data_IF_060578779555
#
_entry.id   IF_060578779555
#
_cell.length_a   1.000
_cell.length_b   1.000
_cell.length_c   1.000
_cell.angle_alpha   90.00
_cell.angle_beta   90.00
_cell.angle_gamma   90.00
#
_symmetry.space_group_name_H-M   'P 1'
#
loop_
_entity.id
_entity.type
_entity.pdbx_description
1 polymer ?
#
# COMPACT_ATOMS: atom_id res chain seq x y z
N UNK A 1 16.44 23.71 0.96
CA UNK A 1 16.26 22.22 0.02
C UNK A 1 15.10 21.60 0.43
N UNK A 2 14.47 21.34 -0.84
CA UNK A 2 13.53 20.74 -1.28
C UNK A 2 13.57 19.70 -0.50
N UNK A 3 12.64 18.93 0.17
CA UNK A 3 12.70 17.32 0.75
C UNK A 3 12.43 16.63 -0.55
N UNK A 4 13.43 15.77 -0.61
CA UNK A 4 13.47 14.44 -1.67
C UNK A 4 12.33 13.70 -1.28
N UNK A 5 10.96 13.94 -2.64
CA UNK A 5 9.99 13.49 -2.27
C UNK A 5 9.64 11.63 -2.84
N UNK A 6 9.59 11.48 -1.69
CA UNK A 6 9.88 9.94 -1.35
C UNK A 6 8.87 9.54 -2.22
N UNK A 7 8.94 8.92 -3.35
CA UNK A 7 8.33 8.23 -4.19
C UNK A 7 7.44 7.33 -3.75
N UNK A 8 6.39 6.71 -3.89
CA UNK A 8 6.03 5.44 -3.94
C UNK A 8 6.35 4.79 -5.30
N UNK A 9 6.55 3.66 -4.85
CA UNK A 9 6.88 2.44 -6.18
C UNK A 9 5.68 2.77 -7.36
N UNK A 10 5.52 2.09 -8.39
CA UNK A 10 4.67 2.19 -8.85
C UNK A 10 3.59 0.90 -8.43
N UNK A 11 2.78 0.47 -8.27
CA UNK A 11 1.32 -0.43 -7.80
C UNK A 11 1.70 -1.70 -8.67
N UNK A 12 1.42 -2.70 -8.26
CA UNK A 12 0.88 -3.98 -9.05
C UNK A 12 -0.18 -4.06 -9.58
N UNK A 13 -0.32 -3.72 -10.73
CA UNK A 13 -1.59 -4.13 -10.98
C UNK A 13 -1.94 -5.14 -11.86
N UNK A 14 -2.82 -5.86 -11.73
CA UNK A 14 -3.65 -7.19 -11.78
C UNK A 14 -5.07 -6.81 -12.63
N UNK A 15 -5.07 -6.65 -13.96
CA UNK A 15 -6.68 -6.18 -14.64
C UNK A 15 -7.57 -7.31 -14.34
N UNK A 16 -8.92 -7.33 -14.59
CA UNK A 16 -9.79 -7.97 -14.58
C UNK A 16 -9.50 -9.37 -15.47
N UNK A 17 -9.93 -10.40 -15.50
CA UNK A 17 -9.97 -11.33 -16.66
C UNK A 17 -10.86 -11.43 -17.90
N UNK A 18 -11.94 -10.77 -17.80
CA UNK A 18 -12.98 -9.79 -18.37
C UNK A 18 -12.62 -8.06 -18.16
N UNK A 19 -11.97 -7.84 -19.18
CA UNK A 19 -11.39 -6.28 -18.93
C UNK A 19 -12.36 -5.52 -19.78
N UNK A 20 -13.41 -5.84 -20.88
CA UNK A 20 -14.38 -5.16 -21.42
C UNK A 20 -15.88 -5.20 -20.22
N UNK A 21 -15.86 -5.73 -19.28
CA UNK A 21 -17.17 -6.16 -18.19
C UNK A 21 -16.64 -5.46 -16.83
N UNK A 22 -15.05 -4.52 -17.14
CA UNK A 22 -14.57 -4.27 -15.31
C UNK A 22 -15.75 -3.30 -14.76
N UNK A 23 -16.05 -3.82 -13.45
CA UNK A 23 -17.20 -3.33 -12.40
C UNK A 23 -16.76 -2.78 -11.35
N UNK A 24 -15.46 -2.99 -10.67
CA UNK A 24 -14.85 -2.87 -9.78
C UNK A 24 -13.63 -2.77 -9.36
N UNK A 25 -12.63 -1.57 -8.53
CA UNK A 25 -11.28 -1.96 -8.55
C UNK A 25 -11.18 -1.93 -6.71
N UNK A 26 -10.24 -3.16 -6.50
CA UNK A 26 -9.58 -3.24 -4.75
C UNK A 26 -8.19 -2.46 -4.73
N UNK A 27 -8.51 -1.93 -4.06
CA UNK A 27 -6.91 -1.43 -3.41
C UNK A 27 -6.57 -1.65 -2.43
N UNK A 28 -5.68 -2.63 -2.47
CA UNK A 28 -5.47 -3.72 -0.64
C UNK A 28 -4.02 -3.21 -0.65
N UNK A 29 -3.69 -2.95 0.99
CA UNK A 29 -2.27 -2.19 1.35
C UNK A 29 -2.04 -3.73 1.93
N UNK A 30 -0.78 -3.71 1.97
CA UNK A 30 -0.14 -4.81 2.64
C UNK A 30 0.45 -3.97 4.00
N UNK A 31 1.00 -5.11 4.96
CA UNK A 31 1.30 -5.07 6.38
C UNK A 31 2.97 -4.27 6.08
N UNK A 32 3.35 -3.72 7.59
CA UNK A 32 4.79 -3.46 7.67
C UNK A 32 5.78 -4.03 6.99
N UNK A 33 6.88 -3.66 6.54
CA UNK A 33 7.73 -4.52 6.11
C UNK A 33 7.98 -5.39 4.82
N UNK A 34 6.78 -5.39 4.18
CA UNK A 34 6.44 -5.91 3.54
C UNK A 34 6.13 -5.43 1.98
N UNK A 35 5.99 -5.68 0.82
CA UNK A 35 5.88 -4.97 -0.60
C UNK A 35 4.44 -5.55 -1.36
N UNK A 36 4.19 -5.22 -2.19
CA UNK A 36 3.05 -5.52 -3.56
C UNK A 36 2.64 -6.76 -3.73
N UNK A 37 4.48 -7.20 -4.46
CA UNK A 37 4.36 -8.25 -5.11
C UNK A 37 4.00 -9.87 -3.81
N UNK A 38 5.06 -9.60 -3.17
CA UNK A 38 5.09 -10.65 -1.89
C UNK A 38 3.22 -10.56 -1.05
N UNK A 39 2.78 -9.92 -0.91
CA UNK A 39 1.63 -10.09 -0.40
C UNK A 39 0.12 -10.08 -1.76
N UNK A 40 0.16 -9.15 -2.55
CA UNK A 40 -0.70 -9.51 -3.63
C UNK A 40 -0.65 -10.73 -4.07
N UNK A 41 0.21 -11.28 -4.70
CA UNK A 41 0.52 -12.70 -5.41
C UNK A 41 0.26 -13.56 -4.49
N UNK A 42 0.35 -13.49 -3.16
CA UNK A 42 -0.19 -14.77 -2.60
C UNK A 42 -1.84 -14.69 -1.95
N UNK A 43 -2.17 -13.12 -1.87
CA UNK A 43 -3.53 -12.82 -1.67
C UNK A 43 -4.31 -13.56 -2.83
N UNK A 44 -4.05 -13.18 -3.94
CA UNK A 44 -4.36 -13.35 -5.07
C UNK A 44 -4.83 -15.03 -5.24
N UNK A 45 -3.68 -15.51 -5.04
CA UNK A 45 -3.32 -17.08 -5.41
C UNK A 45 -4.30 -17.69 -3.54
N UNK A 46 -4.43 -17.55 -2.97
CA UNK A 46 -4.72 -18.18 -1.49
C UNK A 46 -6.08 -18.53 -2.05
N UNK A 47 -6.69 -17.15 -2.55
CA UNK A 47 -8.56 -17.42 -2.73
C UNK A 47 -8.24 -17.35 -3.79
N UNK A 48 -7.71 -17.63 -4.77
CA UNK A 48 -8.21 -17.58 -6.17
C UNK A 48 -9.10 -16.50 -6.83
N UNK A 49 -8.43 -15.41 -6.45
CA UNK A 49 -9.61 -14.24 -6.31
C UNK A 49 -10.22 -13.81 -7.73
N UNK A 50 -9.03 -13.87 -8.46
CA UNK A 50 -8.58 -13.32 -10.02
C UNK A 50 -9.98 -14.13 -10.97
N UNK A 51 -10.07 -15.71 -10.40
CA UNK A 51 -10.73 -16.25 -11.02
C UNK A 51 -12.24 -16.22 -10.82
N UNK A 52 -12.37 -16.04 -9.28
CA UNK A 52 -13.67 -15.83 -8.18
C UNK A 52 -14.53 -14.44 -8.94
N UNK A 53 -13.69 -13.40 -9.49
CA UNK A 53 -13.72 -12.12 -9.28
C UNK A 53 -13.09 -11.52 -11.02
N UNK A 54 -13.77 -12.20 -11.65
CA UNK A 54 -13.48 -11.96 -13.19
C UNK A 54 -13.53 -10.43 -13.67
N UNK A 55 -14.25 -9.91 -13.58
CA UNK A 55 -14.22 -8.77 -13.56
C UNK A 55 -13.88 -7.73 -12.64
N UNK A 56 -13.04 -8.00 -11.54
CA UNK A 56 -12.24 -6.92 -10.84
C UNK A 56 -11.10 -6.84 -11.07
N UNK A 57 -10.58 -5.34 -10.81
CA UNK A 57 -9.40 -4.63 -11.11
C UNK A 57 -8.72 -5.22 -9.94
N UNK A 58 -7.54 -5.48 -9.82
CA UNK A 58 -6.36 -5.48 -7.96
C UNK A 58 -5.23 -4.29 -8.21
N UNK A 59 -5.11 -3.76 -7.56
CA UNK A 59 -4.20 -2.97 -7.07
C UNK A 59 -3.35 -3.28 -5.87
N UNK A 60 -2.29 -3.32 -5.94
CA UNK A 60 -1.54 -3.31 -4.60
C UNK A 60 -0.19 -2.55 -4.69
N UNK A 61 -0.70 -1.22 -4.32
CA UNK A 61 0.67 -0.51 -3.87
C UNK A 61 1.77 -1.23 -2.65
N UNK A 62 2.87 -0.38 -2.92
CA UNK A 62 3.76 -0.43 -2.04
C UNK A 62 4.15 0.82 -1.58
N UNK A 63 4.17 0.28 0.19
CA UNK A 63 4.21 1.77 0.82
C UNK A 63 5.80 2.67 0.55
N UNK A 64 6.15 3.22 0.72
CA UNK A 64 7.14 4.17 0.57
C UNK A 64 8.57 3.65 1.54
N UNK A 65 9.88 3.95 1.06
CA UNK A 65 10.90 3.58 2.45
C UNK A 65 11.26 4.73 3.12
N UNK A 66 10.76 4.16 4.51
CA UNK A 66 10.59 4.98 5.44
C UNK A 66 11.44 4.18 6.77
N UNK A 67 12.84 5.70 7.50
CA UNK A 67 13.12 4.60 8.82
C UNK A 67 12.06 4.57 9.58
N UNK A 68 12.16 3.27 10.04
CA UNK A 68 11.39 2.74 10.96
C UNK A 68 12.23 3.61 12.33
N UNK A 69 12.25 3.80 13.62
CA UNK A 69 12.46 4.30 14.85
C UNK A 69 12.86 3.24 15.57
N UNK A 70 11.69 2.10 15.39
CA UNK A 70 11.71 1.30 16.36
C UNK A 70 12.67 0.23 15.92
N UNK A 71 13.45 -0.29 14.74
CA UNK A 71 13.63 -1.16 14.03
C UNK A 71 15.42 -0.67 13.82
N UNK A 72 15.79 0.05 14.97
CA UNK A 72 17.23 0.78 14.65
C UNK A 72 17.54 1.98 13.75
N UNK A 73 16.25 2.24 13.17
CA UNK A 73 16.70 3.05 12.14
C UNK A 73 16.76 2.46 10.32
N UNK A 74 16.34 1.34 10.85
CA UNK A 74 16.35 0.38 9.31
C UNK A 74 15.45 0.58 8.49
N UNK A 75 16.05 1.52 7.04
CA UNK A 75 15.15 1.47 6.32
C UNK A 75 13.74 0.40 5.67
N UNK A 76 12.08 0.82 5.96
CA UNK A 76 11.72 -0.34 5.37
C UNK A 76 10.70 0.05 4.55
N UNK A 77 9.31 -0.75 4.09
CA UNK A 77 8.13 0.13 3.53
C UNK A 77 7.30 0.08 4.44
N UNK A 78 6.83 1.14 4.98
CA UNK A 78 6.12 1.20 5.71
C UNK A 78 4.83 2.50 5.35
N UNK A 79 3.56 2.45 5.25
CA UNK A 79 2.95 3.40 5.46
C UNK A 79 2.82 4.92 6.10
N UNK A 80 3.04 4.76 7.53
CA UNK A 80 3.72 5.76 8.26
C UNK A 80 4.42 4.99 9.71
N UNK A 81 5.31 6.12 10.24
CA UNK A 81 6.93 5.27 11.47
C UNK A 81 5.35 5.45 12.56
N UNK A 82 4.84 4.02 13.04
CA UNK A 82 4.70 3.55 14.06
C UNK A 82 5.53 3.33 15.08
N UNK A 83 5.81 4.43 16.23
CA UNK A 83 6.63 4.09 17.24
C UNK A 83 6.52 2.87 18.67
N UNK A 84 5.64 2.04 18.56
CA UNK A 84 5.47 1.09 19.56
C UNK A 84 4.08 0.34 18.64
N UNK A 85 4.22 -1.03 18.48
CA UNK A 85 2.80 -1.94 18.09
C UNK A 85 2.41 -2.71 19.05
N UNK A 86 2.80 -2.43 20.11
CA UNK A 86 1.65 -2.88 21.56
C UNK A 86 1.27 -2.06 21.96
N UNK A 87 1.76 -0.22 21.84
CA UNK A 87 0.93 0.87 22.29
C UNK A 87 0.90 2.14 20.99
N UNK A 88 0.50 1.67 20.16
CA UNK A 88 0.14 2.68 18.96
C UNK A 88 0.04 4.05 19.56
N UNK A 89 -0.32 4.17 20.65
CA UNK A 89 -1.17 5.72 21.39
C UNK A 89 0.75 6.51 21.20
N UNK A 90 1.48 5.80 21.52
CA UNK A 90 2.79 6.36 22.14
C UNK A 90 3.51 7.28 20.78
N UNK A 91 3.51 8.47 20.83
CA UNK A 91 4.51 9.66 19.89
C UNK A 91 3.71 9.37 18.80
N UNK A 92 2.72 9.39 18.79
CA UNK A 92 1.45 9.52 17.45
C UNK A 92 1.79 10.66 16.53
N UNK A 93 2.71 12.08 16.90
CA UNK A 93 3.60 12.62 16.12
C UNK A 93 4.36 12.36 15.07
N UNK A 94 5.17 10.96 15.13
CA UNK A 94 5.63 10.69 14.36
C UNK A 94 4.53 10.29 12.96
N UNK A 95 3.41 9.43 13.21
CA UNK A 95 2.64 8.70 12.69
C UNK A 95 2.37 10.11 11.35
N UNK A 96 2.12 11.49 11.69
CA UNK A 96 1.65 11.93 10.80
C UNK A 96 1.85 12.17 9.75
N UNK A 97 3.57 12.65 9.37
CA UNK A 97 3.90 13.01 8.29
C UNK A 97 3.65 11.71 6.97
N UNK A 98 3.86 10.40 7.37
CA UNK A 98 3.14 9.08 6.75
C UNK A 98 2.20 9.19 6.51
N UNK A 99 0.73 9.05 7.46
CA UNK A 99 -0.71 9.28 7.25
C UNK A 99 -1.05 10.25 6.37
N UNK A 100 -0.64 11.24 6.49
CA UNK A 100 -1.00 12.82 5.12
C UNK A 100 -0.05 12.14 3.73
N UNK A 101 0.95 11.73 3.96
CA UNK A 101 1.62 11.22 2.35
C UNK A 101 1.23 9.96 2.10
N UNK A 102 0.44 9.24 2.34
CA UNK A 102 -0.36 7.65 2.18
C UNK A 102 -1.54 8.14 1.89
N UNK A 103 -2.35 9.35 2.59
CA UNK A 103 -3.68 9.84 2.23
C UNK A 103 -3.56 10.42 0.94
N UNK A 104 -2.67 11.21 0.71
CA UNK A 104 -2.71 11.65 -0.73
C UNK A 104 -2.38 10.67 -1.67
N UNK A 105 -1.56 9.89 -1.76
CA UNK A 105 -1.16 9.06 -2.32
C UNK A 105 -2.40 8.24 -2.92
N UNK A 106 -2.83 7.39 -2.03
CA UNK A 106 -4.38 6.54 -2.32
C UNK A 106 -5.32 7.27 -2.60
N UNK A 107 -5.73 8.48 -2.64
CA UNK A 107 -6.56 9.10 -3.01
C UNK A 107 -6.04 9.74 -4.78
N UNK A 108 -4.50 10.06 -5.17
CA UNK A 108 -4.71 9.84 -6.33
C UNK A 108 -4.94 8.85 -6.77
N UNK A 109 -4.88 7.45 -6.46
CA UNK A 109 -4.86 6.15 -6.98
C UNK A 109 -6.41 6.12 -7.33
N UNK A 110 -7.10 6.48 -6.44
CA UNK A 110 -8.33 6.26 -6.33
C UNK A 110 -9.54 7.05 -7.33
N UNK A 111 -8.58 7.87 -7.84
CA UNK A 111 -9.10 9.37 -8.61
C UNK A 111 -9.00 8.52 -10.23
N UNK A 112 -7.68 7.77 -10.10
CA UNK A 112 -7.48 7.43 -11.56
C UNK A 112 -8.52 6.13 -11.99
N UNK A 113 -9.37 5.67 -10.64
CA UNK A 113 -10.42 4.38 -11.22
C UNK A 113 -11.51 5.03 -11.80
N UNK A 114 -12.08 3.94 -12.28
CA UNK A 114 -12.95 4.06 -13.23
C UNK A 114 -14.26 3.34 -13.05
#
# INVERSE_FOLDING_TARGET
MSPSKKSYPEPLVVPPLSPAEHTHTFIILHGRGSNAERFGLELLRSGNLSARLPTVKFIFPTASKRRSRILKKISINQWFDNYSLEDPGQRTELQIDGLCETGAFLRELIEREV
#
